data_IF_425363547641
#
_entry.id   IF_425363547641
#
_cell.length_a   1.000
_cell.length_b   1.000
_cell.length_c   1.000
_cell.angle_alpha   90.00
_cell.angle_beta   90.00
_cell.angle_gamma   90.00
#
_symmetry.space_group_name_H-M   'P 1'
#
loop_
_entity.id
_entity.type
_entity.pdbx_description
1 polymer ?
#
# COMPACT_ATOMS: atom_id res chain seq x y z
N UNK A 1 -15.79 8.91 -60.02
CA UNK A 1 -15.22 10.16 -59.60
C UNK A 1 -15.54 9.56 -58.12
N UNK A 2 -14.84 9.00 -57.70
CA UNK A 2 -15.26 8.57 -55.90
C UNK A 2 -13.39 7.86 -55.56
N UNK A 3 -12.49 8.35 -55.56
CA UNK A 3 -11.10 8.01 -54.70
C UNK A 3 -10.87 9.34 -54.64
N UNK A 4 -11.30 10.73 -53.40
CA UNK A 4 -10.24 11.72 -53.17
C UNK A 4 -11.14 12.10 -51.61
N UNK A 5 -11.84 10.58 -51.01
CA UNK A 5 -12.29 11.63 -49.78
C UNK A 5 -11.88 10.23 -48.85
N UNK A 6 -11.64 8.92 -48.78
CA UNK A 6 -11.28 8.19 -47.91
C UNK A 6 -9.38 8.71 -47.46
N UNK A 7 -8.72 8.79 -48.08
CA UNK A 7 -7.34 9.39 -47.87
C UNK A 7 -7.53 10.62 -46.84
N UNK A 8 -8.22 11.60 -46.85
CA UNK A 8 -8.52 12.68 -45.66
C UNK A 8 -8.85 12.27 -44.53
N UNK A 9 -8.82 11.24 -44.12
CA UNK A 9 -9.34 10.04 -42.63
C UNK A 9 -8.17 9.80 -41.72
N UNK A 10 -7.26 9.50 -43.08
CA UNK A 10 -6.39 8.79 -42.67
C UNK A 10 -5.09 9.59 -41.77
N UNK A 11 -4.76 10.41 -42.56
CA UNK A 11 -3.42 11.49 -42.48
C UNK A 11 -3.66 12.74 -40.63
N UNK A 12 -4.96 12.93 -40.69
CA UNK A 12 -5.60 13.24 -39.32
C UNK A 12 -5.21 13.14 -37.92
N UNK A 13 -4.41 12.25 -37.50
CA UNK A 13 -3.88 11.65 -36.51
C UNK A 13 -1.86 12.25 -36.15
N UNK A 14 -1.42 12.45 -37.45
CA UNK A 14 -0.49 12.83 -37.09
C UNK A 14 0.32 13.99 -36.20
N UNK A 15 -1.08 15.03 -36.21
CA UNK A 15 -0.27 16.33 -35.71
C UNK A 15 -0.65 17.00 -34.31
N UNK A 16 -1.37 15.72 -33.60
CA UNK A 16 -1.56 16.03 -32.22
C UNK A 16 -0.79 15.12 -31.12
N UNK A 17 0.44 15.48 -30.41
CA UNK A 17 1.23 14.99 -29.86
C UNK A 17 0.65 14.07 -28.55
N UNK A 18 -0.22 13.77 -28.61
CA UNK A 18 -1.23 12.58 -27.91
C UNK A 18 -0.21 11.82 -27.26
N UNK A 19 0.76 11.83 -26.47
CA UNK A 19 1.71 11.04 -25.65
C UNK A 19 0.63 9.77 -25.18
N UNK A 20 0.09 8.57 -26.39
CA UNK A 20 -0.91 7.41 -25.85
C UNK A 20 -0.15 7.03 -24.95
N UNK A 21 -0.79 6.99 -23.54
CA UNK A 21 -0.27 6.40 -22.67
C UNK A 21 -0.93 4.69 -22.63
N UNK A 22 0.37 3.37 -22.55
CA UNK A 22 -0.27 2.09 -22.26
C UNK A 22 -0.97 1.28 -21.09
N UNK A 23 -2.22 0.68 -21.34
CA UNK A 23 -2.94 0.60 -20.21
C UNK A 23 -2.10 -1.10 -19.25
N UNK A 24 -2.93 -1.63 -18.57
CA UNK A 24 -1.94 -2.46 -17.63
C UNK A 24 -2.00 -3.95 -18.24
N UNK A 25 -0.71 -4.50 -18.54
CA UNK A 25 -0.47 -5.35 -19.35
C UNK A 25 -0.08 -5.18 -20.69
N UNK A 26 -0.08 -4.08 -21.23
CA UNK A 26 0.28 -3.95 -22.67
C UNK A 26 1.39 -3.18 -22.74
N UNK A 27 2.02 -3.81 -24.24
CA UNK A 27 3.25 -3.60 -24.28
C UNK A 27 4.00 -1.82 -24.27
N UNK A 28 5.20 -1.70 -23.31
CA UNK A 28 5.35 -0.33 -23.80
C UNK A 28 7.24 -0.03 -24.12
N UNK A 29 7.89 -1.56 -24.25
CA UNK A 29 8.93 -0.96 -24.78
C UNK A 29 9.15 -2.56 -25.24
N UNK A 30 10.26 -2.31 -26.60
CA UNK A 30 11.36 -3.84 -26.96
C UNK A 30 11.61 -2.92 -28.27
N UNK A 31 12.91 -3.83 -28.57
CA UNK A 31 13.46 -4.01 -29.82
C UNK A 31 12.50 -4.08 -31.17
N UNK A 32 12.17 -3.06 -31.79
CA UNK A 32 11.51 -2.92 -33.07
C UNK A 32 9.81 -2.22 -32.45
N UNK A 33 9.72 -1.75 -31.00
CA UNK A 33 8.59 -1.43 -30.40
C UNK A 33 9.06 -0.15 -29.91
N UNK A 34 8.35 1.59 -30.64
CA UNK A 34 8.12 2.51 -29.75
C UNK A 34 7.71 2.41 -28.09
N UNK A 35 8.70 3.44 -27.37
CA UNK A 35 8.91 3.15 -26.08
C UNK A 35 7.30 4.25 -25.68
N UNK A 36 5.98 3.70 -25.52
CA UNK A 36 5.36 4.16 -24.77
C UNK A 36 4.84 4.36 -23.13
N UNK A 37 4.77 5.74 -23.10
CA UNK A 37 4.36 5.59 -21.44
C UNK A 37 3.57 4.33 -20.79
N UNK A 38 3.33 4.23 -19.54
CA UNK A 38 2.00 3.59 -19.02
C UNK A 38 0.96 4.58 -18.37
N UNK A 39 0.02 4.22 -18.56
CA UNK A 39 -0.86 4.88 -17.39
C UNK A 39 -0.65 5.18 -16.17
N UNK A 40 -1.02 6.38 -15.38
CA UNK A 40 -0.65 6.54 -14.16
C UNK A 40 -1.06 5.06 -13.67
N UNK A 41 0.25 5.55 -12.36
CA UNK A 41 0.64 4.31 -11.15
C UNK A 41 1.02 2.98 -12.03
N UNK A 42 1.23 2.29 -13.28
CA UNK A 42 1.56 1.34 -13.79
C UNK A 42 3.54 1.95 -14.12
N UNK A 43 4.47 0.94 -14.12
CA UNK A 43 5.41 1.02 -14.53
C UNK A 43 5.54 0.12 -15.71
N UNK A 44 6.80 0.71 -16.81
CA UNK A 44 6.97 -0.28 -17.48
C UNK A 44 8.06 -1.38 -17.39
N UNK A 45 7.48 -2.34 -17.10
CA UNK A 45 8.67 -3.40 -16.64
C UNK A 45 9.12 -4.09 -18.08
N UNK A 46 10.77 -4.13 -17.66
CA UNK A 46 11.66 -5.57 -19.01
C UNK A 46 11.09 -6.98 -18.98
N UNK A 47 10.56 -7.73 -19.39
CA UNK A 47 10.77 -8.76 -19.90
C UNK A 47 11.55 -9.34 -20.24
N UNK A 48 12.19 -8.85 -21.56
CA UNK A 48 13.33 -8.93 -22.88
C UNK A 48 13.77 -8.25 -23.09
N UNK A 49 14.93 -8.29 -24.12
CA UNK A 49 14.57 -7.33 -25.28
C UNK A 49 14.46 -6.75 -26.11
N UNK A 50 12.83 -7.59 -26.41
CA UNK A 50 11.70 -7.74 -27.26
C UNK A 50 10.95 -7.48 -26.72
N UNK A 51 10.69 -7.47 -25.18
CA UNK A 51 9.08 -7.36 -25.03
C UNK A 51 9.24 -6.61 -23.23
N UNK A 52 8.77 -5.43 -23.10
CA UNK A 52 8.17 -4.94 -21.70
C UNK A 52 6.93 -4.43 -21.68
N UNK A 53 6.33 -4.40 -20.56
CA UNK A 53 4.84 -4.27 -20.25
C UNK A 53 4.61 -3.40 -18.91
N UNK A 54 3.69 -2.61 -19.00
CA UNK A 54 2.98 -1.88 -18.17
C UNK A 54 2.26 -2.52 -17.09
N UNK A 55 2.94 -2.49 -15.68
CA UNK A 55 2.31 -3.18 -14.69
C UNK A 55 2.50 -2.53 -13.28
N UNK A 56 1.34 -2.63 -12.12
CA UNK A 56 1.69 -2.10 -10.52
C UNK A 56 2.95 -2.55 -10.31
N UNK A 57 2.89 -3.68 -10.14
CA UNK A 57 4.21 -4.48 -9.28
C UNK A 57 5.09 -5.00 -10.67
N UNK A 58 6.14 -5.54 -10.22
CA UNK A 58 6.96 -6.34 -11.31
C UNK A 58 6.95 -7.90 -10.61
N UNK A 59 6.24 -8.54 -11.15
CA UNK A 59 5.86 -10.02 -11.53
C UNK A 59 7.23 -10.78 -10.73
N UNK A 60 7.87 -10.94 -9.87
CA UNK A 60 8.94 -11.95 -9.32
C UNK A 60 9.08 -13.33 -9.98
N UNK A 61 10.38 -14.37 -10.11
CA UNK A 61 10.00 -15.38 -10.58
C UNK A 61 9.30 -15.65 -12.11
N UNK A 62 9.09 -14.20 -13.00
CA UNK A 62 8.57 -15.00 -13.70
C UNK A 62 9.56 -14.59 -15.38
N UNK A 63 10.39 -14.61 -15.34
CA UNK A 63 11.58 -13.99 -16.22
C UNK A 63 11.41 -12.69 -16.65
N UNK A 64 11.41 -11.36 -15.47
CA UNK A 64 10.96 -10.46 -15.72
C UNK A 64 12.27 -9.76 -14.85
N UNK A 65 13.08 -8.77 -15.15
CA UNK A 65 14.40 -7.69 -15.56
C UNK A 65 14.35 -7.16 -14.66
N UNK A 66 13.74 -7.77 -13.29
CA UNK A 66 13.11 -6.46 -11.98
C UNK A 66 14.13 -6.75 -11.41
N UNK A 67 14.82 -8.11 -11.09
CA UNK A 67 15.76 -8.00 -10.14
C UNK A 67 16.86 -7.81 -10.98
N UNK A 68 17.60 -6.38 -10.91
CA UNK A 68 19.34 -6.24 -10.91
C UNK A 68 19.99 -7.20 -9.80
N UNK A 69 20.16 -8.14 -9.92
CA UNK A 69 20.59 -8.93 -9.22
C UNK A 69 21.90 -8.16 -8.37
N UNK A 70 21.73 -7.89 -7.04
CA UNK A 70 22.83 -8.20 -6.29
C UNK A 70 22.51 -8.59 -4.36
N UNK A 71 22.59 -9.87 -4.73
CA UNK A 71 22.68 -10.40 -3.12
C UNK A 71 23.34 -9.89 -2.22
N UNK A 72 22.87 -8.37 -1.94
CA UNK A 72 23.63 -8.36 -0.51
C UNK A 72 22.10 -8.23 0.11
N UNK A 73 22.69 -8.62 1.03
CA UNK A 73 21.12 -8.92 2.50
C UNK A 73 20.56 -7.46 2.17
N UNK A 74 18.86 -7.38 1.92
CA UNK A 74 18.09 -5.79 2.23
C UNK A 74 18.92 -5.25 3.37
N UNK A 75 18.60 -4.28 3.13
CA UNK A 75 19.17 -3.10 4.34
C UNK A 75 18.74 -3.43 5.72
N UNK A 76 17.35 -3.43 5.25
CA UNK A 76 16.27 -3.76 6.70
C UNK A 76 15.68 -4.81 6.49
N UNK A 77 15.26 -5.64 7.52
CA UNK A 77 14.48 -7.33 7.15
C UNK A 77 13.23 -6.73 6.79
N UNK A 78 12.60 -7.69 6.19
CA UNK A 78 10.50 -7.23 6.50
C UNK A 78 10.41 -7.19 7.48
N UNK A 79 8.75 -6.81 7.24
CA UNK A 79 8.46 -6.98 8.76
C UNK A 79 8.19 -8.58 8.91
N UNK A 80 8.08 -8.82 10.28
CA UNK A 80 7.95 -10.02 10.56
C UNK A 80 9.34 -11.30 9.91
N UNK A 81 10.43 -10.92 9.31
CA UNK A 81 11.20 -11.31 9.24
C UNK A 81 12.41 -11.44 10.75
N UNK A 82 13.44 -12.51 10.46
CA UNK A 82 14.48 -12.04 11.62
C UNK A 82 15.29 -11.03 11.22
N UNK A 83 15.77 -10.30 12.42
CA UNK A 83 16.41 -9.40 12.33
C UNK A 83 17.36 -9.46 13.46
N UNK A 84 17.87 -10.35 13.88
CA UNK A 84 18.90 -11.17 14.75
C UNK A 84 18.81 -11.82 15.39
N UNK A 85 19.84 -12.48 16.52
CA UNK A 85 20.30 -13.27 17.09
C UNK A 85 21.75 -13.96 17.08
N UNK A 86 22.12 -14.47 18.29
CA UNK A 86 23.89 -15.36 17.83
C UNK A 86 23.73 -16.05 16.47
N UNK A 87 24.55 -15.37 15.71
CA UNK A 87 25.10 -16.34 14.06
C UNK A 87 24.20 -15.78 13.27
N UNK A 88 23.61 -15.02 13.84
CA UNK A 88 23.00 -14.02 12.68
C UNK A 88 23.91 -12.79 11.65
N UNK A 89 23.81 -13.23 10.45
CA UNK A 89 24.81 -12.58 9.22
C UNK A 89 23.39 -11.67 8.42
N UNK A 90 22.43 -12.09 8.56
CA UNK A 90 21.22 -11.16 7.97
C UNK A 90 21.12 -9.71 8.28
N UNK A 91 20.39 -9.03 7.94
CA UNK A 91 19.82 -7.84 8.18
C UNK A 91 19.43 -7.41 9.42
N UNK A 92 19.69 -6.64 9.86
CA UNK A 92 19.46 -6.03 11.52
C UNK A 92 18.37 -4.97 11.94
N UNK A 93 18.37 -4.42 11.10
CA UNK A 93 17.00 -2.94 10.81
C UNK A 93 16.10 -3.81 10.88
N UNK A 94 14.83 -3.01 11.11
CA UNK A 94 14.05 -3.57 10.30
C UNK A 94 12.93 -2.08 9.76
N UNK A 95 11.79 -2.32 9.14
CA UNK A 95 10.78 -1.23 8.81
C UNK A 95 11.14 -0.38 9.18
N UNK A 96 10.38 0.81 8.63
CA UNK A 96 9.44 2.05 9.45
C UNK A 96 8.63 1.28 9.96
N UNK A 97 8.19 1.34 11.51
CA UNK A 97 6.76 1.19 12.08
C UNK A 97 7.27 -0.10 12.69
N UNK A 98 8.29 -0.84 12.85
CA UNK A 98 8.76 -2.04 13.26
C UNK A 98 9.86 -2.08 14.09
N UNK A 99 9.59 -2.68 15.10
CA UNK A 99 11.13 -2.71 15.81
C UNK A 99 11.47 -4.39 15.94
N UNK A 100 12.85 -4.75 15.94
CA UNK A 100 14.08 -5.68 16.32
C UNK A 100 13.86 -6.33 17.76
N UNK A 101 12.64 -7.55 18.31
CA UNK A 101 12.19 -8.19 19.32
C UNK A 101 13.27 -9.12 19.45
N UNK A 102 13.81 -9.62 20.40
CA UNK A 102 14.53 -10.36 21.11
C UNK A 102 13.81 -11.78 21.46
N UNK A 103 13.65 -12.77 20.58
CA UNK A 103 13.09 -13.78 21.27
C UNK A 103 13.83 -15.10 21.98
N UNK A 104 14.73 -15.17 22.03
CA UNK A 104 16.27 -15.93 22.66
C UNK A 104 17.01 -15.12 22.10
N UNK A 105 18.25 -15.89 22.66
CA UNK A 105 20.04 -15.71 22.53
C UNK A 105 20.30 -15.40 20.80
N UNK A 106 19.07 -16.86 20.19
CA UNK A 106 19.86 -16.94 18.78
C UNK A 106 18.94 -16.25 17.91
N UNK A 107 17.52 -15.93 17.87
CA UNK A 107 16.57 -15.07 17.55
C UNK A 107 16.32 -13.86 18.35
N UNK A 108 15.25 -13.16 16.80
CA UNK A 108 15.03 -11.54 16.89
C UNK A 108 14.33 -11.43 16.12
N UNK A 109 12.85 -11.08 16.27
CA UNK A 109 11.76 -10.58 15.10
C UNK A 109 11.47 -9.23 14.82
N UNK A 110 11.40 -8.64 13.73
CA UNK A 110 10.93 -7.37 13.48
C UNK A 110 9.24 -7.68 13.52
N UNK A 111 8.92 -6.72 14.75
CA UNK A 111 7.41 -6.65 14.73
C UNK A 111 6.87 -5.54 14.73
N UNK A 112 5.68 -4.56 15.08
CA UNK A 112 5.33 -3.71 14.83
C UNK A 112 5.46 -2.91 16.32
N UNK A 113 5.73 -1.98 16.19
CA UNK A 113 6.37 -1.15 17.39
C UNK A 113 5.14 -1.26 18.12
N UNK A 114 5.38 -1.54 19.67
CA UNK A 114 4.34 -1.93 20.62
C UNK A 114 3.39 -3.36 21.42
N UNK A 115 4.33 -4.33 19.76
CA UNK A 115 3.22 -5.57 19.60
C UNK A 115 4.25 -6.37 20.26
N UNK A 116 4.89 -6.25 21.00
CA UNK A 116 5.83 -7.46 22.27
C UNK A 116 5.26 -8.42 22.66
N UNK A 117 5.67 -9.91 22.30
CA UNK A 117 5.21 -10.50 23.44
C UNK A 117 4.91 -10.38 24.74
N UNK A 118 4.59 -11.07 25.66
CA UNK A 118 5.15 -10.66 27.00
C UNK A 118 6.45 -12.01 27.43
N UNK A 119 6.24 -13.01 26.12
CA UNK A 119 7.43 -14.17 26.49
C UNK A 119 8.73 -13.84 26.12
N UNK A 120 9.15 -12.32 25.41
CA UNK A 120 10.13 -11.47 24.87
C UNK A 120 10.57 -10.50 25.28
N UNK A 121 11.81 -10.06 25.18
CA UNK A 121 13.01 -9.53 25.64
C UNK A 121 12.43 -8.00 26.40
N UNK A 122 11.15 -7.70 25.93
CA UNK A 122 10.63 -6.36 25.59
C UNK A 122 9.94 -6.51 27.30
N UNK A 123 9.64 -7.39 28.11
CA UNK A 123 9.14 -7.16 29.09
C UNK A 123 10.13 -6.88 30.53
N UNK A 124 11.08 -6.89 29.68
CA UNK A 124 12.14 -6.32 31.11
C UNK A 124 11.87 -4.86 31.44
N UNK A 125 11.34 -3.89 30.87
CA UNK A 125 11.06 -2.28 30.95
C UNK A 125 10.08 -1.83 32.31
N UNK A 126 9.91 -2.88 33.28
CA UNK A 126 8.77 -2.48 34.45
C UNK A 126 9.48 -2.06 35.86
N UNK A 127 11.03 -2.51 35.55
CA UNK A 127 11.93 -2.18 37.01
C UNK A 127 13.27 -1.89 36.43
N UNK A 128 13.34 -0.24 37.47
CA UNK A 128 14.49 0.00 37.68
C UNK A 128 15.02 0.95 36.36
N UNK A 129 14.59 2.33 36.03
CA UNK A 129 15.63 2.87 35.50
C UNK A 129 15.97 3.98 36.75
N UNK A 130 17.08 4.72 37.61
CA UNK A 130 17.79 5.77 37.90
C UNK A 130 17.72 6.96 36.75
N UNK A 131 16.85 8.24 36.64
CA UNK A 131 16.56 9.42 35.64
C UNK A 131 18.12 9.66 35.35
N UNK A 132 18.73 9.26 34.24
CA UNK A 132 20.09 10.09 33.48
C UNK A 132 19.54 10.78 32.23
N UNK A 133 19.86 12.05 32.46
CA UNK A 133 19.18 12.94 31.31
C UNK A 133 20.01 12.37 30.29
N UNK A 134 19.17 12.02 29.14
CA UNK A 134 19.98 12.04 27.51
C UNK A 134 19.90 12.85 26.76
N UNK A 135 20.65 13.62 26.13
CA UNK A 135 20.92 14.57 24.84
C UNK A 135 19.83 14.20 23.81
N UNK A 136 19.15 14.60 23.22
CA UNK A 136 18.03 14.63 22.12
C UNK A 136 18.66 15.06 21.16
N UNK A 137 19.08 14.70 19.98
CA UNK A 137 18.83 14.77 18.93
C UNK A 137 18.86 13.49 17.95
N UNK A 138 17.88 13.35 18.19
CA UNK A 138 16.93 12.31 16.90
C UNK A 138 16.02 13.05 16.05
N UNK A 139 16.11 13.48 14.73
CA UNK A 139 14.98 13.64 13.71
C UNK A 139 14.40 12.39 13.48
N UNK A 140 13.47 12.11 13.97
CA UNK A 140 12.37 11.35 13.11
C UNK A 140 11.36 12.02 12.69
N UNK A 141 10.29 12.22 11.86
CA UNK A 141 9.81 12.79 11.37
C UNK A 141 8.01 12.85 12.31
N UNK A 142 7.75 13.93 12.91
CA UNK A 142 6.16 13.21 13.42
C UNK A 142 5.21 13.05 12.37
N UNK A 143 4.56 11.87 12.59
CA UNK A 143 3.13 12.25 11.79
C UNK A 143 2.41 13.30 11.61
N UNK A 144 2.47 14.07 10.89
CA UNK A 144 1.19 15.32 10.79
C UNK A 144 0.32 15.29 11.10
N UNK A 145 -0.52 15.43 12.15
CA UNK A 145 -1.59 15.78 12.02
C UNK A 145 -2.50 16.77 11.47
N UNK A 146 -3.33 16.71 10.87
CA UNK A 146 -3.77 17.38 9.64
C UNK A 146 -4.93 17.99 10.58
N UNK A 147 -5.60 19.55 10.36
CA UNK A 147 -6.24 19.88 10.61
C UNK A 147 -8.21 19.32 9.87
N UNK A 148 -9.22 19.31 10.57
CA UNK A 148 -10.57 18.41 10.08
C UNK A 148 -10.52 19.51 8.78
N UNK A 149 -11.06 18.71 7.94
CA UNK A 149 -11.18 19.53 6.21
C UNK A 149 -10.28 19.62 5.39
N UNK A 150 -8.90 19.26 5.69
CA UNK A 150 -7.91 19.67 4.94
C UNK A 150 -7.59 17.96 4.13
N UNK A 151 -6.53 18.37 3.29
CA UNK A 151 -6.52 17.44 1.81
C UNK A 151 -5.69 16.26 2.37
N UNK A 152 -6.30 15.32 2.68
CA UNK A 152 -5.32 13.90 3.14
C UNK A 152 -4.50 13.29 1.87
N UNK A 153 -5.07 13.54 0.16
CA UNK A 153 -3.99 12.86 -0.34
C UNK A 153 -3.18 13.23 -0.57
N UNK A 154 -1.85 12.34 -1.08
CA UNK A 154 -0.22 12.60 -1.69
C UNK A 154 0.62 13.06 -0.17
N UNK A 155 -0.12 13.05 0.89
CA UNK A 155 0.98 13.14 2.26
C UNK A 155 1.22 12.12 2.92
N UNK A 156 2.64 11.26 2.21
CA UNK A 156 3.06 9.80 2.98
C UNK A 156 2.86 9.33 3.94
N UNK A 157 1.74 10.06 5.31
CA UNK A 157 1.45 9.55 6.68
C UNK A 157 0.41 10.78 7.16
N UNK A 158 -0.27 11.69 6.36
CA UNK A 158 -1.25 12.22 7.10
C UNK A 158 -2.53 11.24 7.63
N UNK A 159 -2.27 11.53 9.15
CA UNK A 159 -3.39 11.17 9.62
C UNK A 159 -4.55 12.19 10.23
N UNK A 160 -6.10 11.85 10.09
CA UNK A 160 -6.88 12.79 10.19
C UNK A 160 -6.91 12.86 11.47
N UNK A 161 -7.48 14.03 12.32
CA UNK A 161 -7.63 14.00 14.03
C UNK A 161 -8.74 13.14 14.28
N UNK A 162 -8.80 12.63 15.38
CA UNK A 162 -9.41 11.71 16.01
C UNK A 162 -10.80 12.14 15.91
N UNK A 163 -12.14 11.47 15.25
CA UNK A 163 -13.15 11.59 14.95
C UNK A 163 -13.51 11.60 13.65
N UNK A 164 -12.60 11.78 12.43
CA UNK A 164 -12.78 12.09 11.33
C UNK A 164 -11.91 11.13 10.47
N UNK A 165 -12.14 10.48 9.15
CA UNK A 165 -11.57 10.19 8.52
C UNK A 165 -11.07 10.98 7.15
N UNK A 166 -10.33 10.23 6.14
CA UNK A 166 -10.06 10.73 4.77
C UNK A 166 -10.79 10.01 4.12
N UNK A 167 -11.61 11.18 3.39
CA UNK A 167 -12.71 11.06 2.66
C UNK A 167 -12.51 11.14 1.08
N UNK A 168 -12.91 10.24 0.28
CA UNK A 168 -12.41 10.39 -1.42
C UNK A 168 -13.79 11.20 -1.77
N UNK A 169 -13.33 12.34 -2.12
CA UNK A 169 -14.07 13.50 -3.25
C UNK A 169 -14.47 12.54 -4.61
N UNK A 170 -13.11 12.45 -5.07
CA UNK A 170 -12.70 11.76 -6.01
C UNK A 170 -10.94 11.72 -6.49
N UNK A 171 -10.11 10.87 -7.91
CA UNK A 171 -9.35 10.76 -7.83
C UNK A 171 -8.15 11.92 -7.50
N UNK A 172 -8.43 13.16 -7.24
CA UNK A 172 -7.53 14.16 -7.01
C UNK A 172 -7.50 14.61 -5.80
N UNK A 173 -8.64 14.52 -5.34
CA UNK A 173 -9.28 15.13 -3.71
C UNK A 173 -9.72 14.24 -2.69
N UNK A 174 -8.90 14.07 -1.85
CA UNK A 174 -9.58 13.31 -0.67
C UNK A 174 -9.33 14.37 0.70
N UNK A 175 -10.42 14.66 0.89
CA UNK A 175 -10.41 15.66 2.33
C UNK A 175 -10.78 14.70 4.12
N UNK A 176 -10.33 15.05 5.17
CA UNK A 176 -10.60 15.11 6.80
C UNK A 176 -11.88 14.90 6.66
N UNK A 177 -12.71 14.22 6.73
CA UNK A 177 -14.13 14.78 7.41
C UNK A 177 -14.90 13.69 8.51
N UNK A 178 -15.82 14.23 9.24
CA UNK A 178 -16.50 13.52 10.52
C UNK A 178 -17.54 12.26 9.16
N UNK A 179 -17.91 12.70 8.45
CA UNK A 179 -18.53 11.86 7.43
C UNK A 179 -18.40 12.16 5.82
N UNK A 180 -18.89 10.97 5.30
CA UNK A 180 -18.56 10.90 3.55
C UNK A 180 -19.94 11.99 3.36
N UNK A 181 -19.63 12.70 2.54
CA UNK A 181 -21.23 13.91 1.77
C UNK A 181 -21.54 13.13 0.80
N UNK A 182 -23.02 13.36 0.46
CA UNK A 182 -23.66 13.04 -0.19
C UNK A 182 -23.40 12.35 -2.07
N UNK A 183 -22.59 13.73 -2.22
CA UNK A 183 -22.29 14.20 -3.71
C UNK A 183 -20.15 13.48 -3.99
N UNK A 184 -20.19 12.74 -2.80
CA UNK A 184 -18.47 12.33 -2.94
C UNK A 184 -18.42 11.11 -3.66
N UNK A 185 -17.52 10.74 -4.11
CA UNK A 185 -17.28 8.81 -4.63
C UNK A 185 -17.40 8.22 -3.59
N UNK A 186 -17.06 8.42 -2.37
CA UNK A 186 -17.31 7.60 -1.20
C UNK A 186 -18.76 7.22 -1.02
N UNK A 187 -19.43 7.87 -1.44
CA UNK A 187 -20.88 7.89 -1.92
C UNK A 187 -21.81 6.43 -2.78
N UNK A 188 -20.77 6.21 -3.87
CA UNK A 188 -20.98 5.01 -4.81
C UNK A 188 -20.09 4.35 -4.76
N UNK A 189 -18.61 4.60 -4.09
CA UNK A 189 -17.59 3.93 -3.92
C UNK A 189 -17.88 2.85 -3.41
N UNK A 190 -18.24 1.79 -3.02
CA UNK A 190 -18.84 0.90 -2.23
C UNK A 190 -18.30 -0.68 -2.16
N UNK A 191 -17.57 -1.52 -1.49
CA UNK A 191 -17.00 -2.26 -1.15
C UNK A 191 -18.08 -3.76 -1.88
N UNK A 192 -17.50 -4.30 -2.97
CA UNK A 192 -18.66 -5.65 -3.03
C UNK A 192 -18.66 -6.54 -2.33
N UNK A 193 -19.19 -7.39 -2.20
CA UNK A 193 -19.43 -8.92 -1.54
C UNK A 193 -17.97 -9.29 -1.59
N UNK A 194 -17.25 -10.17 -0.30
CA UNK A 194 -16.80 -10.60 -0.40
C UNK A 194 -15.28 -9.72 -0.85
N UNK A 195 -15.37 -8.15 -0.58
CA UNK A 195 -13.99 -7.77 -0.89
C UNK A 195 -13.80 -6.82 0.27
N UNK A 196 -12.57 -6.47 0.16
CA UNK A 196 -11.88 -5.92 1.95
C UNK A 196 -12.58 -4.64 2.15
N UNK A 197 -12.60 -4.45 3.29
CA UNK A 197 -13.34 -3.06 3.90
C UNK A 197 -12.79 -2.78 5.11
N UNK A 198 -11.97 -3.58 5.48
CA UNK A 198 -11.00 -2.77 6.35
C UNK A 198 -9.93 -3.97 7.27
N UNK A 199 -9.41 -3.50 8.28
CA UNK A 199 -8.28 -4.08 8.81
C UNK A 199 -6.96 -3.31 9.14
N UNK A 200 -6.32 -3.19 10.40
CA UNK A 200 -5.14 -2.27 10.58
C UNK A 200 -4.05 -2.17 9.47
N UNK A 201 -4.11 -0.72 9.03
CA UNK A 201 -3.31 -0.48 8.02
C UNK A 201 -3.62 -0.74 6.84
N UNK A 202 -5.02 -0.95 6.46
CA UNK A 202 -6.49 -1.34 4.90
C UNK A 202 -6.66 0.22 4.71
N UNK A 203 -5.72 0.78 3.63
CA UNK A 203 -6.22 2.15 2.81
C UNK A 203 -6.52 2.01 1.50
N UNK A 204 -7.91 2.26 1.67
CA UNK A 204 -9.02 1.51 0.97
C UNK A 204 -10.66 2.10 1.26
N UNK A 205 -11.82 1.51 0.71
CA UNK A 205 -13.07 1.39 0.69
C UNK A 205 -13.38 0.93 2.15
N UNK A 206 -14.33 1.82 3.10
CA UNK A 206 -14.70 1.03 4.08
C UNK A 206 -15.97 0.71 4.66
N UNK A 207 -17.07 0.91 3.50
CA UNK A 207 -18.46 1.02 3.32
C UNK A 207 -18.99 0.30 2.43
N UNK A 208 -19.33 -0.98 2.55
CA UNK A 208 -19.93 -1.87 2.15
C UNK A 208 -21.21 -1.57 1.01
N UNK A 209 -21.48 -2.15 0.18
CA UNK A 209 -22.54 -2.03 -0.88
C UNK A 209 -23.91 -2.24 0.03
N UNK A 210 -25.19 -1.13 -0.32
CA UNK A 210 -25.99 -1.49 0.19
C UNK A 210 -27.00 -3.11 0.30
N UNK A 211 -26.96 -3.36 1.64
CA UNK A 211 -27.29 -4.86 2.40
C UNK A 211 -26.15 -5.86 2.28
N UNK A 212 -25.10 -4.88 2.30
CA UNK A 212 -24.12 -5.74 2.90
C UNK A 212 -23.39 -5.38 4.36
N UNK A 213 -22.59 -6.02 4.85
CA UNK A 213 -22.07 -5.73 6.47
C UNK A 213 -20.65 -5.91 6.19
N UNK A 214 -19.41 -5.24 7.11
CA UNK A 214 -18.39 -5.26 7.01
C UNK A 214 -18.08 -6.02 8.27
N UNK A 215 -17.82 -6.81 8.23
CA UNK A 215 -17.57 -8.64 9.06
C UNK A 215 -15.94 -8.26 9.70
N UNK A 216 -15.94 -8.51 10.38
CA UNK A 216 -14.07 -8.48 10.77
C UNK A 216 -13.62 -9.84 10.53
N UNK A 217 -12.65 -10.82 10.03
CA UNK A 217 -12.07 -11.40 10.84
C UNK A 217 -10.88 -11.56 11.26
N UNK A 218 -10.68 -10.96 11.75
CA UNK A 218 -8.70 -10.73 12.01
C UNK A 218 -8.81 -8.91 12.51
N UNK A 219 -8.01 -8.78 13.50
CA UNK A 219 -7.55 -7.22 13.65
C UNK A 219 -6.95 -6.53 12.01
N UNK A 220 -6.36 -7.84 11.19
CA UNK A 220 -5.70 -7.14 10.17
C UNK A 220 -6.75 -6.94 8.69
N UNK A 221 -8.31 -7.87 8.93
CA UNK A 221 -8.39 -8.05 7.31
C UNK A 221 -9.78 -8.68 7.85
N UNK A 222 -10.88 -7.68 7.45
CA UNK A 222 -12.19 -7.22 7.11
C UNK A 222 -13.04 -7.56 5.88
N UNK A 223 -14.41 -7.96 5.77
CA UNK A 223 -14.90 -7.87 4.18
C UNK A 223 -16.27 -7.82 4.42
N UNK A 224 -16.70 -7.48 3.35
CA UNK A 224 -18.42 -7.18 3.02
C UNK A 224 -19.26 -8.69 2.71
N UNK A 225 -20.06 -9.23 3.72
CA UNK A 225 -21.01 -9.88 3.59
C UNK A 225 -22.49 -9.85 3.67
N UNK A 226 -23.48 -10.44 3.15
CA UNK A 226 -24.57 -10.10 3.63
C UNK A 226 -24.95 -10.99 4.68
N UNK A 227 -24.68 -12.15 4.84
CA UNK A 227 -24.49 -12.57 6.27
C UNK A 227 -23.05 -13.13 7.08
N UNK A 228 -23.18 -13.24 8.27
CA UNK A 228 -21.83 -13.74 9.23
C UNK A 228 -21.07 -14.70 8.15
N UNK A 229 -20.09 -14.68 7.74
CA UNK A 229 -19.19 -16.27 7.11
C UNK A 229 -18.79 -16.30 8.58
N UNK A 230 -19.47 -17.72 9.06
CA UNK A 230 -19.04 -18.57 9.69
C UNK A 230 -17.68 -19.70 8.96
N UNK A 231 -17.02 -20.06 10.19
CA UNK A 231 -17.10 -19.64 11.88
C UNK A 231 -16.09 -18.54 12.29
N UNK A 232 -14.85 -18.93 11.45
CA UNK A 232 -13.47 -17.52 11.88
C UNK A 232 -13.90 -16.49 12.13
N UNK A 233 -14.95 -15.47 12.06
CA UNK A 233 -15.62 -14.38 11.92
C UNK A 233 -16.35 -13.58 12.80
N UNK A 234 -15.46 -12.83 13.38
CA UNK A 234 -16.55 -12.02 14.62
C UNK A 234 -17.36 -11.19 13.51
N UNK A 235 -18.50 -12.08 14.20
CA UNK A 235 -19.98 -11.42 14.17
C UNK A 235 -20.44 -10.73 15.40
N UNK A 236 -20.72 -9.77 15.34
CA UNK A 236 -21.46 -9.16 16.49
C UNK A 236 -22.79 -9.52 16.50
N UNK A 237 -23.52 -10.51 17.00
CA UNK A 237 -24.89 -10.82 17.23
C UNK A 237 -25.53 -9.46 18.15
N UNK A 238 -26.45 -8.64 17.61
CA UNK A 238 -27.16 -7.94 18.14
C UNK A 238 -28.37 -9.15 18.95
#
# INVERSE_FOLDING_TARGET
MTSSFLIKLTVLVAIIGIAYSVGIYEQCAGEGYPTLPCDFGLRCFRRNKWFSSCQHNCPLNLGWECETFVTLAPPHALGWDQCGGEGWSGPRACPAGYACYARSVHYSQCRPVGDCPLDWACAALISTLPSTPIPTTSTVPVPVTLPAYAKCNNVGYAVCPIGTACFRNNYLYSECRPSCPATWACETDVVGQNEQCGGEGYVGLTRCAPGLRCYARSRWYAHCAASCPAPDWICWQK
#
